data_IF_781123982304
#
_entry.id   IF_781123982304
#
_cell.length_a   1.000
_cell.length_b   1.000
_cell.length_c   1.000
_cell.angle_alpha   90.00
_cell.angle_beta   90.00
_cell.angle_gamma   90.00
#
_symmetry.space_group_name_H-M   'P 1'
#
loop_
_entity.id
_entity.type
_entity.pdbx_description
1 polymer ?
#
# COMPACT_ATOMS: atom_id res chain seq x y z
N UNK A 1 -8.66 18.58 -5.98
CA UNK A 1 -8.01 17.02 -6.35
C UNK A 1 -7.90 16.18 -4.83
N UNK A 2 -8.87 15.94 -4.50
CA UNK A 2 -9.64 15.22 -3.44
C UNK A 2 -9.79 13.78 -3.49
N UNK A 3 -9.98 13.08 -4.71
CA UNK A 3 -10.15 11.88 -4.53
C UNK A 3 -8.69 10.92 -4.58
N UNK A 4 -7.68 11.51 -4.94
CA UNK A 4 -6.21 10.72 -4.93
C UNK A 4 -5.79 10.50 -3.52
N UNK A 5 -6.23 10.71 -2.67
CA UNK A 5 -5.33 10.81 -1.04
C UNK A 5 -6.30 9.55 -0.47
N UNK A 6 -7.67 9.62 -0.68
CA UNK A 6 -8.28 8.15 -0.36
C UNK A 6 -7.51 6.57 -0.66
N UNK A 7 -6.96 6.67 -2.04
CA UNK A 7 -6.44 5.93 -2.75
C UNK A 7 -5.25 5.15 -2.24
N UNK A 8 -4.11 6.77 -2.33
CA UNK A 8 -3.03 6.65 -1.12
C UNK A 8 -2.56 6.12 -0.10
N UNK A 9 -3.91 6.24 0.53
CA UNK A 9 -4.38 5.95 2.03
C UNK A 9 -4.09 4.47 1.89
N UNK A 10 -5.42 3.79 1.62
CA UNK A 10 -5.49 2.72 1.25
C UNK A 10 -4.53 1.98 0.88
N UNK A 11 -3.64 2.58 -0.22
CA UNK A 11 -2.26 1.31 -0.86
C UNK A 11 -1.10 1.71 0.11
N UNK A 12 -1.15 2.70 1.26
CA UNK A 12 -0.28 2.63 2.21
C UNK A 12 -0.74 2.06 2.84
N UNK A 13 -1.53 1.84 3.46
CA UNK A 13 -2.34 0.80 4.57
C UNK A 13 -2.24 -0.62 4.36
N UNK A 14 -2.25 -1.12 2.85
CA UNK A 14 -1.71 -1.87 2.46
C UNK A 14 -0.55 -2.93 2.09
N UNK A 15 -0.15 -1.77 1.68
CA UNK A 15 1.93 -1.89 1.74
C UNK A 15 2.44 -0.97 3.35
N UNK A 16 1.57 -1.25 4.25
CA UNK A 16 2.44 -0.70 5.79
C UNK A 16 2.37 -2.49 5.94
N UNK A 17 3.20 -2.94 5.38
CA UNK A 17 3.77 -4.60 6.04
C UNK A 17 4.19 -4.36 7.84
N UNK A 18 3.29 -3.92 8.28
CA UNK A 18 3.41 -3.83 9.67
C UNK A 18 2.18 -5.32 9.34
N UNK A 19 2.40 -6.74 9.72
CA UNK A 19 1.79 -7.78 9.15
C UNK A 19 0.57 -7.59 10.44
N UNK A 20 -0.53 -7.58 8.80
CA UNK A 20 -2.05 -7.69 9.62
C UNK A 20 -2.28 -8.50 10.29
N UNK A 21 -1.82 -8.66 12.10
CA UNK A 21 -2.60 -9.45 12.20
C UNK A 21 -3.57 -9.30 12.47
N UNK A 22 -4.89 -9.64 12.11
CA UNK A 22 -6.02 -8.73 11.59
C UNK A 22 -6.94 -9.97 10.75
N UNK A 23 -7.09 -10.54 10.79
CA UNK A 23 -8.69 -11.69 10.96
C UNK A 23 -9.67 -10.81 9.75
N UNK A 24 -9.09 -9.69 8.85
CA UNK A 24 -10.28 -9.22 8.07
C UNK A 24 -9.93 -9.89 6.73
N UNK A 25 -11.02 -10.53 6.78
CA UNK A 25 -11.25 -10.69 4.61
C UNK A 25 -10.71 -9.66 4.21
N UNK A 26 -9.54 -9.92 3.07
CA UNK A 26 -9.09 -8.98 1.99
C UNK A 26 -10.11 -8.69 1.06
N UNK A 27 -10.77 -7.64 0.44
CA UNK A 27 -11.29 -6.83 -0.55
C UNK A 27 -11.01 -7.95 -1.58
N UNK A 28 -11.67 -8.16 -2.52
CA UNK A 28 -11.00 -8.89 -4.03
C UNK A 28 -9.81 -7.99 -4.53
N UNK A 29 -10.26 -6.41 -4.33
CA UNK A 29 -9.12 -5.60 -5.06
C UNK A 29 -7.66 -5.40 -4.31
N UNK A 30 -8.40 -5.83 -3.11
CA UNK A 30 -6.88 -5.82 -1.96
C UNK A 30 -5.98 -7.38 -2.46
N UNK A 31 -6.63 -8.15 -2.63
CA UNK A 31 -6.07 -9.60 -3.20
C UNK A 31 -5.50 -9.23 -4.16
N UNK A 32 -6.02 -8.54 -5.64
CA UNK A 32 -5.23 -8.84 -6.79
C UNK A 32 -4.62 -7.57 -6.88
N UNK A 33 -4.16 -6.18 -6.24
CA UNK A 33 -3.19 -5.73 -6.02
C UNK A 33 -1.84 -6.75 -4.97
N UNK A 34 -2.18 -7.00 -4.22
CA UNK A 34 -0.76 -7.63 -3.42
C UNK A 34 -0.76 -9.01 -4.30
N UNK A 35 -1.37 -9.49 -5.07
CA UNK A 35 -0.95 -10.49 -6.36
C UNK A 35 0.10 -9.52 -7.60
N UNK A 36 -0.63 -8.32 -7.80
CA UNK A 36 0.65 -7.69 -8.44
C UNK A 36 1.41 -7.29 -7.88
N UNK A 37 1.62 -6.95 -6.93
CA UNK A 37 2.83 -6.49 -5.56
C UNK A 37 3.82 -7.68 -6.18
N UNK A 38 3.45 -8.60 -5.86
CA UNK A 38 4.24 -9.74 -5.97
C UNK A 38 4.97 -10.33 -7.36
N UNK A 39 4.07 -10.13 -8.34
CA UNK A 39 4.78 -9.99 -9.72
C UNK A 39 6.13 -8.95 -9.76
N UNK A 40 5.92 -7.90 -8.99
CA UNK A 40 6.86 -6.31 -8.74
C UNK A 40 8.16 -7.08 -9.06
N UNK A 41 9.21 -6.54 -9.84
CA UNK A 41 10.66 -6.77 -9.54
C UNK A 41 10.93 -6.37 -8.19
N UNK A 42 12.30 -7.14 -7.39
CA UNK A 42 12.67 -6.41 -6.13
C UNK A 42 12.60 -4.62 -6.13
N UNK A 43 13.51 -4.59 -7.08
CA UNK A 43 14.07 -2.70 -7.15
C UNK A 43 12.81 -1.89 -7.24
N UNK A 44 11.67 -2.55 -7.90
CA UNK A 44 10.23 -1.81 -7.98
C UNK A 44 9.88 -2.00 -6.49
N UNK A 45 9.90 -3.47 -5.92
CA UNK A 45 8.71 -2.85 -4.61
C UNK A 45 9.91 -2.63 -3.35
N UNK A 46 10.78 -2.06 -3.62
CA UNK A 46 11.97 -1.13 -2.99
C UNK A 46 11.44 0.15 -2.74
N UNK A 47 11.62 0.77 -4.58
CA UNK A 47 11.12 1.45 -4.72
C UNK A 47 9.13 2.13 -4.16
N UNK A 48 8.45 1.29 -4.46
CA UNK A 48 6.93 1.07 -3.30
C UNK A 48 7.17 1.13 -2.19
N UNK A 49 7.94 0.50 -1.28
CA UNK A 49 8.34 1.10 0.09
C UNK A 49 8.37 2.25 0.27
N UNK A 50 9.79 2.90 -0.40
CA UNK A 50 9.73 4.35 0.01
C UNK A 50 9.04 5.11 -0.67
N UNK A 51 7.77 5.03 -1.72
CA UNK A 51 6.89 6.16 -1.37
C UNK A 51 5.87 5.86 -0.49
N UNK A 52 5.77 4.48 -0.53
CA UNK A 52 4.78 4.48 1.00
C UNK A 52 5.11 5.22 1.97
N UNK A 53 6.48 5.09 2.56
CA UNK A 53 6.92 5.69 3.57
C UNK A 53 6.64 7.46 3.63
N UNK A 54 7.18 7.88 2.37
CA UNK A 54 7.00 9.44 2.27
C UNK A 54 5.55 9.99 2.01
N UNK A 55 4.83 8.73 1.57
CA UNK A 55 3.28 9.31 1.38
C UNK A 55 3.09 9.33 2.92
N UNK A 56 3.28 8.23 3.71
CA UNK A 56 2.76 8.32 4.89
C UNK A 56 3.28 9.51 5.68
N UNK A 57 4.84 10.09 5.88
CA UNK A 57 5.37 11.14 5.97
C UNK A 57 4.57 12.42 5.93
N UNK A 58 4.11 12.66 4.24
CA UNK A 58 3.41 13.64 4.39
C UNK A 58 1.81 13.58 4.59
N UNK A 59 1.14 12.21 4.82
CA UNK A 59 -0.26 12.34 5.36
C UNK A 59 -0.20 12.46 6.67
N UNK A 60 0.99 12.42 7.61
CA UNK A 60 1.29 13.23 9.09
C UNK A 60 0.70 14.89 9.18
N UNK A 61 0.89 15.49 8.19
CA UNK A 61 0.37 16.57 8.18
C UNK A 61 -0.38 17.28 7.46
#
# INVERSE_FOLDING_TARGET
MSISTGIARKLCGVFSFKRITATRRLSRDEASLIEHYRMLSESDRIAMRYLCTSLKEISRF
#
